data_IF_366240138047
#
_entry.id   IF_366240138047
#
_cell.length_a   1.000
_cell.length_b   1.000
_cell.length_c   1.000
_cell.angle_alpha   90.00
_cell.angle_beta   90.00
_cell.angle_gamma   90.00
#
_symmetry.space_group_name_H-M   'P 1'
#
loop_
_entity.id
_entity.type
_entity.pdbx_description
1 polymer ?
#
# COMPACT_ATOMS: atom_id res chain seq x y z
N UNK A 1 16.60 -5.05 -10.68
CA UNK A 1 15.61 -5.29 -10.90
C UNK A 1 14.58 -4.41 -11.78
N UNK A 2 13.75 -4.71 -12.48
CA UNK A 2 13.15 -3.93 -13.56
C UNK A 2 11.48 -4.12 -12.84
N UNK A 3 11.12 -2.84 -12.54
CA UNK A 3 9.88 -2.64 -12.49
C UNK A 3 8.72 -2.45 -13.67
N UNK A 4 7.78 -3.25 -13.84
CA UNK A 4 7.23 -3.03 -14.60
C UNK A 4 5.97 -1.45 -14.89
N UNK A 5 5.16 -1.32 -13.83
CA UNK A 5 4.67 -0.17 -13.68
C UNK A 5 4.29 0.52 -12.51
N UNK A 6 3.58 1.53 -12.39
CA UNK A 6 3.05 1.97 -10.90
C UNK A 6 1.93 0.59 -11.02
N UNK A 7 1.60 0.37 -9.79
CA UNK A 7 0.46 -0.46 -9.35
C UNK A 7 -0.93 0.61 -9.16
N UNK A 8 -0.27 1.15 -8.13
CA UNK A 8 -1.43 1.72 -6.83
C UNK A 8 -0.68 2.60 -6.20
N UNK A 9 -1.35 3.67 -5.47
CA UNK A 9 -0.94 4.59 -4.56
C UNK A 9 -1.36 4.60 -3.40
N UNK A 10 -0.97 4.63 -2.41
CA UNK A 10 -1.77 4.83 -0.94
C UNK A 10 -1.34 6.30 0.06
N UNK A 11 -2.95 6.59 0.99
CA UNK A 11 -2.64 7.86 1.05
C UNK A 11 -3.18 8.10 2.83
N UNK A 12 -2.29 8.13 3.86
CA UNK A 12 -2.62 8.28 4.84
C UNK A 12 -3.81 9.01 5.24
N UNK A 13 -4.11 8.39 5.81
CA UNK A 13 -5.65 9.61 6.40
C UNK A 13 -6.23 9.70 7.86
N UNK A 14 -6.36 10.70 8.67
CA UNK A 14 -6.82 10.65 9.73
C UNK A 14 -8.03 9.86 10.20
N UNK A 15 -9.24 10.00 9.49
CA UNK A 15 -10.27 9.46 9.22
C UNK A 15 -11.07 9.09 8.06
N UNK A 16 -10.92 7.69 8.16
CA UNK A 16 -11.09 6.79 6.86
C UNK A 16 -12.55 6.58 6.58
N UNK A 17 -13.38 6.65 6.67
CA UNK A 17 -14.82 6.98 6.53
C UNK A 17 -15.24 8.39 5.94
N UNK A 18 -14.14 9.51 5.98
CA UNK A 18 -14.77 10.82 5.58
C UNK A 18 -13.93 10.58 4.23
N UNK A 19 -12.70 10.02 3.71
CA UNK A 19 -12.00 10.11 3.12
C UNK A 19 -12.81 8.87 2.03
N UNK A 20 -12.81 7.99 2.96
CA UNK A 20 -13.74 6.83 1.64
C UNK A 20 -15.08 7.72 0.72
N UNK A 21 -15.83 8.55 1.55
CA UNK A 21 -16.73 9.19 1.57
C UNK A 21 -16.78 10.21 0.27
N UNK A 22 -15.58 11.18 -0.04
CA UNK A 22 -15.05 12.10 -0.48
C UNK A 22 -13.95 11.44 -1.77
N UNK A 23 -13.36 10.29 -1.70
CA UNK A 23 -13.21 9.92 -2.94
C UNK A 23 -14.18 9.42 -3.60
N UNK A 24 -15.04 8.45 -3.04
CA UNK A 24 -15.85 7.70 -3.88
C UNK A 24 -16.54 8.48 -4.43
N UNK A 25 -17.02 10.02 -3.79
CA UNK A 25 -17.70 10.50 -4.97
C UNK A 25 -17.12 11.49 -5.88
N UNK A 26 -15.54 11.74 -5.53
CA UNK A 26 -14.70 12.24 -6.23
C UNK A 26 -14.53 11.49 -7.57
N UNK A 27 -14.53 10.33 -7.65
CA UNK A 27 -14.35 9.26 -8.35
C UNK A 27 -14.68 8.85 -9.41
N UNK A 28 -16.49 8.78 -8.74
CA UNK A 28 -17.33 7.73 -8.68
C UNK A 28 -17.53 6.97 -8.98
N UNK A 29 -17.25 6.09 -7.71
CA UNK A 29 -16.85 4.75 -7.53
C UNK A 29 -17.04 4.36 -6.14
N UNK A 30 -17.26 2.85 -6.20
CA UNK A 30 -17.14 2.51 -4.83
C UNK A 30 -15.83 1.88 -4.09
N UNK A 31 -15.81 1.85 -2.76
CA UNK A 31 -14.41 1.22 -2.06
C UNK A 31 -14.92 0.01 -1.78
N UNK A 32 -14.64 -1.10 -1.73
CA UNK A 32 -14.87 -2.24 -0.68
C UNK A 32 -14.35 -2.12 0.85
N UNK A 33 -15.70 -2.60 1.62
CA UNK A 33 -15.63 -2.76 2.90
C UNK A 33 -14.03 -2.57 3.78
N UNK A 34 -13.75 -1.73 4.21
CA UNK A 34 -12.09 -1.87 4.82
C UNK A 34 -11.78 -3.27 5.30
N UNK A 35 -10.85 -3.58 5.33
CA UNK A 35 -9.92 -4.53 6.25
C UNK A 35 -9.14 -4.24 7.31
N UNK A 36 -8.50 -4.70 8.16
CA UNK A 36 -7.41 -4.70 8.89
C UNK A 36 -6.25 -5.60 8.64
N UNK A 37 -5.17 -4.76 8.97
CA UNK A 37 -3.84 -5.23 7.94
C UNK A 37 -2.97 -5.44 9.62
N UNK A 38 -2.76 -6.43 9.98
CA UNK A 38 -2.22 -6.74 11.58
C UNK A 38 -0.87 -6.40 11.19
N UNK A 39 -0.09 -6.82 10.64
CA UNK A 39 1.35 -6.72 10.79
C UNK A 39 1.53 -5.33 10.33
N UNK A 40 0.95 -4.65 9.82
CA UNK A 40 0.94 -3.09 10.10
C UNK A 40 0.35 -2.16 10.60
N UNK A 41 -0.31 -2.50 11.10
CA UNK A 41 -1.12 -2.13 12.11
C UNK A 41 -2.07 -0.72 11.40
N UNK A 42 -2.78 -1.32 10.40
CA UNK A 42 -3.96 -0.79 9.45
C UNK A 42 -4.98 -0.90 9.21
N UNK A 43 -6.07 -0.15 9.11
CA UNK A 43 -7.00 -0.39 8.48
C UNK A 43 -7.43 0.49 7.41
N UNK A 44 -7.65 -0.52 5.92
CA UNK A 44 -7.16 0.17 5.22
C UNK A 44 -8.34 -0.12 3.64
N UNK A 45 -8.93 0.22 2.98
CA UNK A 45 -9.43 0.10 1.50
C UNK A 45 -8.90 -0.17 0.33
N UNK A 46 -8.94 -0.50 -0.57
CA UNK A 46 -7.89 -0.47 -1.98
C UNK A 46 -9.39 -0.40 -3.29
N UNK A 47 -9.53 1.03 -3.55
CA UNK A 47 -10.38 1.66 -4.89
C UNK A 47 -10.34 0.47 -5.71
N UNK A 48 -11.10 0.03 -6.49
CA UNK A 48 -11.17 -0.94 -8.26
C UNK A 48 -10.25 0.03 -8.69
N UNK A 49 -10.00 -0.78 -10.32
CA UNK A 49 -9.30 -0.12 -11.24
C UNK A 49 -10.56 0.95 -11.76
N UNK A 50 -10.12 1.85 -12.54
CA UNK A 50 -8.66 2.10 -12.95
C UNK A 50 -7.93 2.72 -12.16
N UNK A 51 -8.49 3.38 -10.71
CA UNK A 51 -7.96 4.00 -9.76
C UNK A 51 -6.84 3.16 -9.16
N UNK A 52 -7.73 2.14 -8.24
CA UNK A 52 -6.29 1.26 -8.17
C UNK A 52 -5.76 2.53 -6.50
N UNK A 53 -6.60 3.60 -5.79
CA UNK A 53 -6.08 4.44 -4.54
C UNK A 53 -6.57 3.57 -3.19
N UNK A 54 -5.17 3.58 -2.62
CA UNK A 54 -5.38 2.57 -0.97
C UNK A 54 -5.68 3.39 -0.36
N UNK A 55 -6.40 3.79 0.75
CA UNK A 55 -6.83 4.62 1.82
C UNK A 55 -6.99 3.95 2.78
N UNK A 56 -6.24 4.51 4.33
CA UNK A 56 -5.01 3.93 5.27
C UNK A 56 -5.57 4.75 6.64
N UNK A 57 -5.87 4.05 7.45
CA UNK A 57 -5.46 4.77 8.65
C UNK A 57 -4.93 4.24 9.57
N UNK A 58 -4.35 4.40 10.47
CA UNK A 58 -3.42 3.67 11.80
C UNK A 58 -4.16 2.77 12.61
N UNK A 59 -4.48 1.55 12.93
CA UNK A 59 -5.32 0.82 13.79
C UNK A 59 -5.07 1.51 15.26
N UNK A 60 -3.66 1.73 16.03
CA UNK A 60 -3.42 1.91 17.52
C UNK A 60 -2.65 2.82 16.91
N UNK A 61 -2.37 4.06 18.76
CA UNK A 61 -1.64 5.11 18.40
C UNK A 61 -0.17 4.60 18.20
N UNK A 62 0.21 3.29 18.25
CA UNK A 62 1.80 2.78 18.94
C UNK A 62 2.06 1.91 17.76
N UNK A 63 1.71 1.69 16.73
CA UNK A 63 2.38 0.22 15.66
C UNK A 63 2.73 1.62 15.07
N UNK A 64 3.23 0.90 14.18
CA UNK A 64 4.85 1.46 13.03
C UNK A 64 3.91 2.18 12.41
N UNK A 65 3.08 2.09 11.51
CA UNK A 65 1.69 3.06 11.24
C UNK A 65 1.74 4.27 11.53
N UNK A 66 1.03 3.76 12.59
CA UNK A 66 1.27 5.45 13.42
C UNK A 66 2.18 6.39 13.58
N UNK A 67 3.35 5.83 13.54
CA UNK A 67 4.45 6.38 13.48
C UNK A 67 5.35 7.06 12.53
N UNK A 68 5.20 6.22 11.66
CA UNK A 68 5.08 6.75 10.13
C UNK A 68 4.44 8.10 9.95
N UNK A 69 2.87 7.95 10.25
CA UNK A 69 1.75 8.78 9.73
C UNK A 69 2.24 10.39 10.60
N UNK A 70 2.95 9.70 11.74
CA UNK A 70 3.21 11.51 12.59
C UNK A 70 4.19 12.16 12.02
N UNK A 71 5.18 11.24 11.46
CA UNK A 71 6.37 11.89 10.88
C UNK A 71 6.02 12.49 9.53
N UNK A 72 5.00 11.83 8.66
CA UNK A 72 4.97 12.11 7.47
C UNK A 72 3.82 12.97 7.42
N UNK A 73 2.76 13.22 8.02
CA UNK A 73 1.26 13.95 8.06
C UNK A 73 0.39 12.89 6.99
N UNK A 74 -1.06 13.72 6.76
CA UNK A 74 -1.68 12.68 6.28
C UNK A 74 -1.50 13.10 4.74
N UNK A 75 -1.51 12.24 3.89
CA UNK A 75 -1.32 12.65 2.74
C UNK A 75 -0.84 11.59 1.90
N UNK A 76 -0.38 11.29 0.78
CA UNK A 76 0.47 10.60 -0.16
C UNK A 76 1.45 9.83 0.61
N UNK A 77 1.43 8.59 0.78
CA UNK A 77 1.91 7.68 1.62
C UNK A 77 3.01 6.55 1.45
N UNK A 78 2.90 6.18 -0.04
CA UNK A 78 3.72 4.70 -0.55
C UNK A 78 3.15 5.09 -1.58
N UNK A 79 4.02 4.44 -2.56
CA UNK A 79 3.22 3.87 -4.18
C UNK A 79 4.18 2.85 -4.44
N UNK A 80 3.58 2.08 -5.01
CA UNK A 80 3.39 -0.04 -5.20
C UNK A 80 4.08 0.29 -6.97
N UNK A 81 4.61 -0.41 -6.82
CA UNK A 81 5.40 -0.55 -8.25
C UNK A 81 4.90 -2.52 -8.35
N UNK A 82 4.89 -2.79 -9.70
CA UNK A 82 4.39 -4.12 -10.54
C UNK A 82 6.24 -4.50 -10.28
N UNK A 83 6.41 -5.71 -9.92
CA UNK A 83 7.85 -6.08 -10.15
C UNK A 83 7.67 -7.82 -11.28
N UNK A 84 7.85 -8.14 -11.80
CA UNK A 84 8.33 -9.95 -12.04
C UNK A 84 8.45 -10.41 -10.96
N UNK A 85 9.40 -10.44 -10.14
CA UNK A 85 10.01 -10.97 -9.10
C UNK A 85 10.17 -10.52 -8.09
N UNK A 86 9.48 -10.96 -7.24
CA UNK A 86 9.30 -10.09 -5.58
C UNK A 86 10.82 -10.39 -5.07
N UNK A 87 11.25 -11.57 -5.34
CA UNK A 87 12.34 -12.27 -4.55
C UNK A 87 13.51 -11.36 -4.76
N UNK A 88 13.88 -11.38 -6.25
CA UNK A 88 14.85 -10.33 -7.16
C UNK A 88 15.02 -8.96 -6.57
N UNK A 89 13.78 -8.26 -6.41
CA UNK A 89 13.58 -7.08 -5.86
C UNK A 89 14.09 -6.63 -4.41
N UNK A 90 13.68 -7.72 -3.54
CA UNK A 90 14.22 -7.48 -2.40
C UNK A 90 15.13 -7.45 -2.09
N UNK A 91 15.95 -8.60 -2.47
CA UNK A 91 17.23 -8.51 -3.11
C UNK A 91 18.33 -7.60 -3.41
N UNK A 92 17.72 -7.05 -4.12
CA UNK A 92 18.33 -5.75 -4.65
C UNK A 92 17.92 -4.68 -3.91
N UNK A 93 16.97 -4.71 -3.16
CA UNK A 93 16.67 -3.33 -2.29
C UNK A 93 17.75 -3.61 -0.68
N UNK A 94 17.87 -4.84 -0.57
CA UNK A 94 18.33 -5.09 0.50
C UNK A 94 19.88 -4.31 0.17
N UNK A 95 20.31 -5.16 -0.91
CA UNK A 95 21.73 -4.53 -1.28
C UNK A 95 22.45 -3.22 -1.58
N UNK A 96 21.19 -2.65 -1.72
CA UNK A 96 21.13 -0.84 -0.88
C UNK A 96 20.95 -0.01 -0.16
N UNK A 97 21.32 -1.14 0.64
CA UNK A 97 20.75 -0.48 2.39
C UNK A 97 19.62 -0.28 3.12
N UNK A 98 18.36 -0.62 2.09
CA UNK A 98 17.04 0.01 1.99
C UNK A 98 16.35 -1.27 2.61
N UNK A 99 15.83 -0.21 3.92
CA UNK A 99 14.93 -1.39 5.03
C UNK A 99 13.87 -1.65 4.83
N UNK A 100 13.40 -2.91 4.79
CA UNK A 100 12.10 -3.46 4.73
C UNK A 100 11.41 -3.59 6.11
N UNK A 101 10.26 -3.02 5.75
CA UNK A 101 8.95 -2.65 6.82
C UNK A 101 8.54 -4.31 7.48
N UNK A 102 7.95 -4.47 5.83
CA UNK A 102 6.83 -5.93 6.06
C UNK A 102 7.11 -6.62 4.29
N UNK A 103 6.54 -7.82 4.84
CA UNK A 103 6.92 -8.75 3.35
C UNK A 103 5.91 -9.88 3.74
N UNK A 104 4.50 -9.72 3.16
CA UNK A 104 3.24 -10.41 3.14
C UNK A 104 2.27 -11.20 1.91
N UNK A 105 1.83 -11.72 2.21
CA UNK A 105 0.48 -11.86 1.32
C UNK A 105 -0.19 -11.28 1.57
N UNK A 106 -1.12 -10.67 -0.01
CA UNK A 106 -2.50 -10.24 -0.06
C UNK A 106 -3.19 -11.04 -1.51
N UNK A 107 -4.33 -11.80 -1.04
CA UNK A 107 -4.34 -13.10 -1.70
C UNK A 107 -3.69 -13.78 -2.58
N UNK A 108 -3.29 -13.72 -3.78
CA UNK A 108 -2.80 -14.52 -4.87
C UNK A 108 -1.31 -13.45 -4.62
N UNK A 109 -1.42 -12.36 -4.24
CA UNK A 109 -0.41 -11.08 -4.53
C UNK A 109 0.73 -11.50 -3.13
N UNK A 110 2.16 -11.08 -3.18
CA UNK A 110 3.31 -11.04 -2.53
C UNK A 110 4.22 -9.98 -2.47
N UNK A 111 3.75 -9.20 -1.78
CA UNK A 111 4.70 -7.66 -1.56
C UNK A 111 5.23 -7.43 -0.43
N UNK A 112 6.07 -6.30 -0.33
CA UNK A 112 7.29 -6.21 0.89
C UNK A 112 7.63 -4.64 0.55
N UNK A 113 6.89 -3.26 1.53
CA UNK A 113 7.08 -2.35 1.91
C UNK A 113 8.51 -1.91 2.65
N UNK A 114 8.81 -0.93 1.94
CA UNK A 114 10.11 -0.33 2.02
C UNK A 114 10.23 1.27 2.75
N UNK A 115 10.67 1.43 3.73
CA UNK A 115 10.79 2.65 4.93
C UNK A 115 11.41 3.70 4.10
N UNK A 116 10.26 4.84 4.13
CA UNK A 116 10.22 6.06 4.09
C UNK A 116 11.54 6.92 3.73
N UNK A 117 12.25 7.12 4.62
CA UNK A 117 13.58 7.48 5.58
C UNK A 117 14.83 6.96 4.58
N UNK A 118 14.48 5.80 3.69
CA UNK A 118 16.00 5.59 3.10
C UNK A 118 15.42 5.49 1.39
N UNK A 119 14.17 6.35 1.13
CA UNK A 119 13.45 6.05 -0.38
C UNK A 119 12.54 7.62 -0.67
N UNK A 120 13.11 8.63 -0.13
CA UNK A 120 13.02 10.32 -0.30
C UNK A 120 11.40 10.21 0.41
N UNK A 121 11.47 9.92 1.49
CA UNK A 121 9.73 10.52 1.95
C UNK A 121 8.77 9.54 1.55
N UNK A 122 8.91 8.64 0.72
CA UNK A 122 7.79 7.84 0.19
C UNK A 122 8.27 6.53 0.76
N UNK A 123 6.81 5.76 0.96
CA UNK A 123 7.22 4.20 1.68
C UNK A 123 7.05 3.98 -0.03
N UNK A 124 7.68 3.11 -0.47
CA UNK A 124 8.16 2.15 -1.80
C UNK A 124 6.93 0.79 -1.46
N UNK A 125 6.29 -0.05 -1.99
CA UNK A 125 5.95 -1.03 -1.73
C UNK A 125 6.32 -1.93 -3.43
N UNK A 126 6.82 -3.07 -3.37
CA UNK A 126 6.82 -3.99 -4.11
C UNK A 126 6.22 -5.00 -4.24
N UNK A 127 5.26 -5.05 -5.42
CA UNK A 127 4.29 -6.35 -5.28
C UNK A 127 4.58 -6.85 -6.76
N UNK A 128 4.34 -8.51 -6.38
CA UNK A 128 4.46 -9.27 -7.48
C UNK A 128 2.78 -10.05 -7.30
N UNK A 129 2.59 -10.61 -8.70
CA UNK A 129 0.94 -11.58 -8.83
C UNK A 129 1.28 -11.22 -10.59
N UNK A 130 0.64 -12.55 -10.70
CA UNK A 130 0.47 -13.37 -11.87
C UNK A 130 -0.70 -12.73 -13.38
N UNK A 131 -1.84 -13.03 -12.60
CA UNK A 131 -2.68 -12.77 -13.42
C UNK A 131 -3.54 -11.61 -13.72
N UNK A 132 -4.06 -11.26 -12.20
CA UNK A 132 -5.50 -10.63 -11.91
C UNK A 132 -4.27 -9.50 -10.66
N UNK A 133 -5.35 -8.01 -11.09
CA UNK A 133 -4.81 -6.96 -10.09
C UNK A 133 -5.23 -7.41 -8.62
N UNK A 134 -4.69 -7.21 -7.17
CA UNK A 134 -5.09 -7.59 -5.98
C UNK A 134 -6.50 -7.33 -5.84
N UNK A 135 -7.13 -5.95 -6.32
CA UNK A 135 -8.37 -5.27 -6.09
C UNK A 135 -9.11 -6.69 -6.87
N UNK A 136 -9.03 -7.27 -7.44
CA UNK A 136 -9.86 -8.29 -7.81
C UNK A 136 -9.70 -9.37 -7.27
N UNK A 137 -8.49 -10.17 -6.79
CA UNK A 137 -8.20 -11.00 -6.19
C UNK A 137 -8.13 -11.21 -4.67
N UNK A 138 -8.86 -10.07 -4.22
CA UNK A 138 -9.38 -9.40 -2.72
C UNK A 138 -10.88 -9.81 -2.66
N UNK A 139 -11.62 -9.93 -3.78
CA UNK A 139 -12.85 -9.88 -4.24
C UNK A 139 -13.57 -8.83 -4.60
N UNK A 140 -12.58 -7.73 -4.90
CA UNK A 140 -13.30 -6.63 -5.85
C UNK A 140 -13.74 -6.96 -7.26
N UNK A 141 -14.79 -5.84 -7.07
CA UNK A 141 -15.18 -6.64 -8.77
C UNK A 141 -14.79 -5.62 -9.96
#
# INVERSE_FOLDING_TARGET
MKAERIDHISIFVKDLDKAIKFFSELLGTQFPEPWETKTFDIKETLGPLPFCLNLCTPLTPKGEAARIMEDMGEGLSMISFKVPSLEEAVAEMKSRGIRMLVREMFGDAEYAVFHPKDTFSVMIELVEYKEKHPTVAAGGK
#
